data_IF_507671683288
#
_entry.id   IF_507671683288
#
_cell.length_a   1.000
_cell.length_b   1.000
_cell.length_c   1.000
_cell.angle_alpha   90.00
_cell.angle_beta   90.00
_cell.angle_gamma   90.00
#
_symmetry.space_group_name_H-M   'P 1'
#
loop_
_entity.id
_entity.type
_entity.pdbx_description
1 polymer ?
#
# COMPACT_ATOMS: atom_id res chain seq x y z
N UNK A 1 -21.83 -4.84 -5.25
CA UNK A 1 -22.15 -4.79 -6.50
C UNK A 1 -21.74 -5.63 -7.17
N UNK A 2 -22.53 -5.62 -9.16
CA UNK A 2 -21.99 -6.43 -9.82
C UNK A 2 -22.60 -5.08 -11.19
N UNK A 3 -21.09 -5.48 -11.68
CA UNK A 3 -20.54 -4.64 -13.00
C UNK A 3 -20.19 -4.83 -14.20
N UNK A 4 -20.61 -4.75 -14.96
CA UNK A 4 -20.05 -5.13 -16.61
C UNK A 4 -18.90 -4.12 -16.57
N UNK A 5 -17.46 -4.27 -17.23
CA UNK A 5 -16.28 -3.46 -17.35
C UNK A 5 -15.73 -4.09 -18.13
N UNK A 6 -14.98 -3.90 -18.82
CA UNK A 6 -14.14 -3.92 -20.68
C UNK A 6 -12.94 -4.14 -19.67
N UNK A 7 -11.97 -5.49 -19.75
CA UNK A 7 -10.67 -5.54 -19.10
C UNK A 7 -9.48 -5.91 -20.30
N UNK A 8 -8.58 -5.56 -20.36
CA UNK A 8 -7.59 -6.07 -20.91
C UNK A 8 -7.04 -7.27 -20.69
N UNK A 9 -7.26 -8.16 -21.68
CA UNK A 9 -6.84 -9.62 -21.49
C UNK A 9 -5.37 -10.16 -20.99
N UNK A 10 -4.40 -8.99 -21.86
CA UNK A 10 -3.10 -9.47 -21.41
C UNK A 10 -2.99 -8.92 -20.39
N UNK A 11 -3.33 -7.53 -19.55
CA UNK A 11 -3.29 -7.09 -18.30
C UNK A 11 -3.73 -8.19 -17.66
N UNK A 12 -4.91 -8.41 -17.80
CA UNK A 12 -5.24 -9.68 -16.49
C UNK A 12 -4.99 -10.65 -16.54
N UNK A 13 -4.46 -11.34 -17.75
CA UNK A 13 -3.17 -12.54 -17.53
C UNK A 13 -1.79 -12.10 -17.13
N UNK A 14 -1.53 -10.98 -17.04
CA UNK A 14 -0.33 -10.48 -16.12
C UNK A 14 -0.44 -10.62 -14.93
N UNK A 15 -0.87 -9.39 -14.87
CA UNK A 15 -1.98 -9.55 -13.17
C UNK A 15 -2.08 -10.79 -12.35
N UNK A 16 -2.70 -11.92 -13.03
CA UNK A 16 -3.00 -13.17 -12.05
C UNK A 16 -1.53 -13.93 -11.79
N UNK A 17 -0.52 -13.99 -12.98
CA UNK A 17 0.87 -14.22 -13.15
C UNK A 17 1.21 -14.01 -11.78
N UNK A 18 1.27 -12.16 -11.51
CA UNK A 18 1.98 -11.67 -10.68
C UNK A 18 1.55 -11.75 -9.27
N UNK A 19 0.55 -11.57 -9.28
CA UNK A 19 -0.61 -11.24 -7.83
C UNK A 19 -0.66 -12.74 -7.30
N UNK A 20 -0.84 -14.08 -8.05
CA UNK A 20 -1.46 -15.28 -7.39
C UNK A 20 -3.00 -15.67 -7.32
N UNK A 21 -3.79 -14.63 -7.79
CA UNK A 21 -5.24 -14.45 -7.34
C UNK A 21 -5.83 -15.18 -8.68
N UNK A 22 -7.44 -15.99 -7.98
CA UNK A 22 -7.76 -17.08 -8.96
C UNK A 22 -8.75 -16.80 -9.45
N UNK A 23 -9.44 -15.48 -9.27
CA UNK A 23 -10.59 -15.29 -9.78
C UNK A 23 -10.77 -14.09 -10.28
N UNK A 24 -11.39 -13.23 -11.20
CA UNK A 24 -11.40 -11.77 -11.53
C UNK A 24 -11.92 -10.86 -10.72
N UNK A 25 -13.05 -11.38 -9.50
CA UNK A 25 -13.33 -10.65 -8.49
C UNK A 25 -12.20 -10.24 -7.99
N UNK A 26 -11.67 -10.98 -7.03
CA UNK A 26 -10.37 -11.07 -6.31
C UNK A 26 -9.53 -10.23 -6.63
N UNK A 27 -8.89 -10.07 -7.86
CA UNK A 27 -7.95 -9.82 -8.57
C UNK A 27 -8.46 -8.09 -8.67
N UNK A 28 -9.34 -7.61 -9.30
CA UNK A 28 -10.17 -6.62 -8.73
C UNK A 28 -10.11 -5.53 -7.48
N UNK A 29 -10.58 -6.54 -6.55
CA UNK A 29 -10.68 -6.61 -5.22
C UNK A 29 -9.36 -5.97 -4.74
N UNK A 30 -8.20 -6.84 -4.85
CA UNK A 30 -6.82 -6.66 -4.44
C UNK A 30 -6.49 -5.34 -5.05
N UNK A 31 -7.10 -4.92 -6.63
CA UNK A 31 -6.14 -3.96 -7.27
C UNK A 31 -6.60 -2.54 -6.44
N UNK A 32 -7.72 -3.01 -6.12
CA UNK A 32 -8.62 -1.36 -5.71
C UNK A 32 -7.71 -1.28 -4.52
N UNK A 33 -7.62 -2.36 -3.61
CA UNK A 33 -7.20 -1.74 -2.14
C UNK A 33 -5.44 -1.52 -2.08
N UNK A 34 -4.84 -1.93 -3.41
CA UNK A 34 -3.54 -1.44 -3.05
C UNK A 34 -3.84 -0.03 -4.07
N UNK A 35 -4.35 0.33 -4.59
CA UNK A 35 -4.78 1.73 -5.36
C UNK A 35 -4.77 2.91 -4.18
N UNK A 36 -6.01 2.75 -3.46
CA UNK A 36 -6.47 3.08 -2.47
C UNK A 36 -5.03 3.53 -1.30
N UNK A 37 -4.67 2.18 -1.19
CA UNK A 37 -3.44 2.15 0.11
C UNK A 37 -2.41 3.25 -0.61
N UNK A 38 -2.00 3.20 -1.70
CA UNK A 38 -0.75 3.67 -2.44
C UNK A 38 -1.00 5.43 -2.61
N UNK A 39 -2.46 5.89 -2.51
CA UNK A 39 -3.07 6.89 -2.57
C UNK A 39 -2.36 7.57 -1.28
N UNK A 40 -3.47 6.81 -0.31
CA UNK A 40 -3.14 7.15 1.38
C UNK A 40 -1.47 7.39 1.41
N UNK A 41 -0.65 6.73 0.90
CA UNK A 41 0.52 6.81 1.47
C UNK A 41 0.84 7.88 0.90
N UNK A 42 0.70 8.23 -0.02
CA UNK A 42 1.26 9.51 -0.56
C UNK A 42 0.64 10.95 -0.42
N UNK A 43 -0.94 10.75 0.84
CA UNK A 43 -1.10 11.61 1.60
C UNK A 43 -0.30 11.85 2.92
N UNK A 44 0.03 10.88 3.40
CA UNK A 44 0.94 11.08 4.26
C UNK A 44 2.25 11.31 4.08
N UNK A 45 3.14 11.40 2.75
CA UNK A 45 3.80 11.93 2.44
C UNK A 45 3.58 13.52 2.14
N UNK A 46 2.53 13.97 1.44
CA UNK A 46 1.56 15.86 1.45
C UNK A 46 2.15 16.68 2.99
N UNK A 47 2.64 15.41 4.09
CA UNK A 47 2.01 16.04 5.57
C UNK A 47 3.91 16.48 5.82
N UNK A 48 4.64 15.58 5.09
CA UNK A 48 5.86 16.26 5.31
C UNK A 48 6.04 17.91 5.52
N UNK A 49 7.15 17.77 6.96
CA UNK A 49 7.08 19.77 6.98
C UNK A 49 5.84 20.36 7.67
N UNK A 50 4.58 19.80 7.21
CA UNK A 50 3.71 20.33 8.16
C UNK A 50 3.26 19.79 9.12
N UNK A 51 3.93 18.46 9.88
CA UNK A 51 3.72 18.07 11.32
C UNK A 51 4.87 18.08 11.96
N UNK A 52 4.65 18.88 13.19
CA UNK A 52 5.89 19.27 14.18
C UNK A 52 5.67 17.68 14.91
N UNK A 53 7.35 17.26 14.93
CA UNK A 53 7.65 16.13 15.47
C UNK A 53 7.96 15.78 16.98
N UNK A 54 7.02 15.24 17.94
CA UNK A 54 7.53 15.32 18.80
C UNK A 54 8.72 14.62 19.49
N UNK A 55 9.44 14.09 19.73
CA UNK A 55 10.13 13.15 20.42
C UNK A 55 11.53 13.30 20.92
N UNK A 56 12.27 12.89 21.52
CA UNK A 56 13.33 12.41 20.99
C UNK A 56 14.44 11.38 20.42
N UNK A 57 14.93 11.60 19.25
CA UNK A 57 15.51 10.99 18.27
C UNK A 57 17.01 10.25 18.74
N UNK A 58 17.58 10.88 19.76
CA UNK A 58 18.77 10.21 20.45
C UNK A 58 18.34 9.28 21.58
N UNK A 59 17.89 9.54 22.30
CA UNK A 59 16.84 8.53 23.47
C UNK A 59 16.48 7.67 23.15
N UNK A 60 15.35 7.51 21.65
CA UNK A 60 14.78 6.16 20.80
C UNK A 60 15.94 5.28 19.82
N UNK A 61 17.33 6.16 19.98
CA UNK A 61 18.21 5.16 19.41
C UNK A 61 18.69 4.79 20.13
N UNK A 62 19.45 5.18 21.32
CA UNK A 62 19.70 4.67 22.64
C UNK A 62 19.24 3.85 23.65
N UNK A 63 17.75 3.35 23.46
CA UNK A 63 16.75 2.25 23.51
C UNK A 63 17.09 1.16 22.77
N UNK A 64 17.43 1.52 22.01
CA UNK A 64 17.61 -0.29 20.94
C UNK A 64 18.99 -0.40 20.85
N UNK A 65 19.99 0.10 21.56
CA UNK A 65 21.12 -0.45 22.01
C UNK A 65 21.69 -0.75 23.03
N UNK A 66 20.53 -1.14 24.64
CA UNK A 66 20.62 -1.04 25.80
C UNK A 66 19.91 -1.96 26.09
N UNK A 67 20.00 -3.80 26.05
CA UNK A 67 21.24 -4.44 27.12
C UNK A 67 21.27 -5.55 26.93
N UNK A 68 21.96 -6.44 26.22
CA UNK A 68 22.34 -7.85 26.74
C UNK A 68 23.13 -8.23 28.06
#
# INVERSE_FOLDING_TARGET
MRTNIVMDDELVAEAFRLTGARTKKELVDLALRDLVARKKRKEILALEGKVEWEGDLDAWRASRLGTG
#
